data_IF_027656063841
#
_entry.id   IF_027656063841
#
_cell.length_a   1.000
_cell.length_b   1.000
_cell.length_c   1.000
_cell.angle_alpha   90.00
_cell.angle_beta   90.00
_cell.angle_gamma   90.00
#
_symmetry.space_group_name_H-M   'P 1'
#
loop_
_entity.id
_entity.type
_entity.pdbx_description
1 polymer ?
#
# COMPACT_ATOMS: atom_id res chain seq x y z
N UNK A 1 -52.95 -3.45 -32.93
CA UNK A 1 -52.58 -3.47 -31.54
C UNK A 1 -51.08 -4.26 -31.98
N UNK A 2 -51.18 -5.35 -32.53
CA UNK A 2 -49.81 -6.04 -32.66
C UNK A 2 -47.53 -4.80 -33.24
N UNK A 3 -48.52 -3.63 -33.90
CA UNK A 3 -48.00 -2.88 -34.99
C UNK A 3 -47.10 -1.78 -33.25
N UNK A 4 -48.11 -1.39 -32.27
CA UNK A 4 -47.73 -1.11 -31.26
C UNK A 4 -47.19 -1.37 -29.91
N UNK A 5 -47.28 -2.69 -29.76
CA UNK A 5 -46.35 -3.89 -29.38
C UNK A 5 -44.90 -3.94 -29.36
N UNK A 6 -44.95 -4.01 -30.96
CA UNK A 6 -43.70 -4.39 -31.27
C UNK A 6 -42.79 -3.14 -31.36
N UNK A 7 -43.41 -1.64 -31.16
CA UNK A 7 -42.89 -0.45 -31.22
C UNK A 7 -41.98 -0.27 -29.54
N UNK A 8 -42.85 -0.50 -28.92
CA UNK A 8 -42.74 -0.85 -27.50
C UNK A 8 -41.52 -1.65 -26.73
N UNK A 9 -41.68 -2.64 -27.61
CA UNK A 9 -40.67 -3.68 -27.15
C UNK A 9 -39.53 -3.62 -28.07
N UNK A 10 -39.08 -2.84 -29.12
CA UNK A 10 -38.05 -2.13 -29.86
C UNK A 10 -37.38 -0.58 -28.86
N UNK A 11 -38.42 0.36 -28.50
CA UNK A 11 -38.24 1.34 -27.37
C UNK A 11 -37.58 0.46 -25.88
N UNK A 12 -38.46 -0.41 -25.47
CA UNK A 12 -37.70 -0.85 -24.43
C UNK A 12 -36.34 -1.39 -24.79
N UNK A 13 -36.09 -2.48 -25.74
CA UNK A 13 -34.65 -3.18 -25.94
C UNK A 13 -33.52 -2.11 -26.39
N UNK A 14 -34.49 -1.24 -27.51
CA UNK A 14 -33.39 -0.17 -27.57
C UNK A 14 -32.72 1.10 -26.62
N UNK A 15 -33.80 1.21 -26.30
CA UNK A 15 -34.06 2.16 -24.71
C UNK A 15 -32.68 1.23 -23.65
N UNK A 16 -32.67 0.00 -23.10
CA UNK A 16 -32.36 -0.57 -22.09
C UNK A 16 -31.07 -0.91 -22.75
N UNK A 17 -30.60 -1.04 -23.85
CA UNK A 17 -29.27 -1.62 -24.58
C UNK A 17 -28.37 0.17 -24.73
N UNK A 18 -28.61 1.26 -24.42
CA UNK A 18 -28.24 2.66 -24.85
C UNK A 18 -28.25 3.28 -23.17
N UNK A 19 -29.37 2.54 -22.28
CA UNK A 19 -29.01 3.02 -21.36
C UNK A 19 -28.05 2.23 -20.24
N UNK A 20 -27.69 1.09 -20.79
CA UNK A 20 -27.29 -0.03 -19.95
C UNK A 20 -25.55 0.59 -19.22
N UNK A 21 -25.03 1.30 -19.35
CA UNK A 21 -23.86 1.93 -18.80
C UNK A 21 -23.88 2.76 -17.67
N UNK A 22 -25.44 3.18 -17.31
CA UNK A 22 -25.62 3.85 -16.67
C UNK A 22 -26.53 3.62 -15.14
N UNK A 23 -27.13 2.15 -15.92
CA UNK A 23 -27.55 1.18 -14.46
C UNK A 23 -26.68 0.22 -14.18
N UNK A 24 -26.03 -0.30 -14.50
CA UNK A 24 -24.72 -1.17 -14.40
C UNK A 24 -24.51 -1.10 -12.60
N UNK A 25 -23.54 0.15 -12.49
CA UNK A 25 -23.29 0.43 -11.26
C UNK A 25 -24.32 -0.25 -9.91
N UNK A 26 -25.38 -0.18 -9.98
CA UNK A 26 -26.66 -0.47 -9.44
C UNK A 26 -26.38 -1.66 -8.85
N UNK A 27 -26.43 -2.56 -10.75
CA UNK A 27 -26.71 -3.63 -10.46
C UNK A 27 -25.33 -4.60 -9.64
N UNK A 28 -24.28 -4.19 -9.92
CA UNK A 28 -22.99 -4.91 -9.63
C UNK A 28 -23.08 -4.55 -7.88
N UNK A 29 -23.41 -3.26 -7.61
CA UNK A 29 -23.48 -3.31 -6.14
C UNK A 29 -24.44 -4.17 -5.60
N UNK A 30 -25.17 -4.65 -5.84
CA UNK A 30 -26.23 -5.91 -5.32
C UNK A 30 -26.24 -6.98 -5.59
N UNK A 31 -25.26 -7.37 -6.75
CA UNK A 31 -25.02 -8.44 -7.42
C UNK A 31 -23.83 -9.17 -7.31
N UNK A 32 -22.46 -8.43 -7.25
CA UNK A 32 -21.14 -9.16 -6.82
C UNK A 32 -20.69 -8.25 -5.33
N UNK A 33 -19.38 -9.13 -5.12
CA UNK A 33 -18.82 -8.69 -4.32
C UNK A 33 -19.57 -8.87 -2.77
N UNK A 34 -20.91 -9.99 -2.44
CA UNK A 34 -21.59 -10.38 -1.73
C UNK A 34 -22.73 -9.36 -1.36
N UNK A 35 -23.02 -8.23 -1.94
CA UNK A 35 -23.82 -6.87 -2.22
C UNK A 35 -22.91 -5.91 -1.26
N UNK A 36 -21.43 -6.01 -1.19
CA UNK A 36 -20.66 -5.06 -0.16
C UNK A 36 -20.39 -4.06 -0.77
N UNK A 37 -20.82 -3.58 -2.22
CA UNK A 37 -20.32 -2.50 -2.95
C UNK A 37 -21.27 -1.60 -2.73
N UNK A 38 -20.74 0.52 -2.87
CA UNK A 38 -21.61 1.04 -3.21
C UNK A 38 -21.69 1.39 -4.85
N UNK A 39 -23.04 1.68 -5.16
CA UNK A 39 -23.24 2.34 -6.57
C UNK A 39 -22.73 3.07 -7.05
N UNK A 40 -22.56 4.41 -6.27
CA UNK A 40 -22.18 5.68 -6.43
C UNK A 40 -20.33 5.42 -6.19
N UNK A 41 -19.78 4.70 -5.66
CA UNK A 41 -18.39 4.86 -5.89
C UNK A 41 -18.19 3.62 -7.23
N UNK A 42 -18.82 2.42 -7.53
CA UNK A 42 -18.77 2.02 -8.65
C UNK A 42 -18.67 2.94 -9.80
N UNK A 43 -19.93 3.56 -10.11
CA UNK A 43 -20.32 4.94 -11.11
C UNK A 43 -18.57 5.56 -10.84
N UNK A 44 -18.20 6.22 -9.95
CA UNK A 44 -16.69 6.84 -10.35
C UNK A 44 -15.60 6.20 -10.60
N UNK A 45 -15.93 4.34 -10.38
CA UNK A 45 -14.76 3.53 -10.79
C UNK A 45 -14.54 3.12 -12.51
N UNK A 46 -15.77 2.91 -12.47
CA UNK A 46 -15.97 1.71 -13.72
C UNK A 46 -16.31 2.93 -14.91
N UNK A 47 -15.85 2.43 -16.24
CA UNK A 47 -15.87 3.18 -17.26
C UNK A 47 -17.11 3.20 -17.97
N UNK A 48 -17.48 4.72 -18.57
CA UNK A 48 -18.99 4.39 -18.96
C UNK A 48 -19.03 3.75 -20.55
N UNK A 49 -18.86 2.25 -20.15
CA UNK A 49 -18.93 1.36 -21.29
C UNK A 49 -19.58 -0.05 -21.14
N UNK A 50 -20.08 -1.10 -21.90
CA UNK A 50 -20.42 -2.07 -21.42
C UNK A 50 -19.63 -2.93 -20.98
N UNK A 51 -19.62 -3.52 -19.88
CA UNK A 51 -18.94 -4.27 -18.81
C UNK A 51 -19.93 -6.23 -18.75
N UNK A 52 -18.92 -6.64 -18.17
CA UNK A 52 -19.32 -8.08 -17.77
C UNK A 52 -18.86 -8.46 -16.78
N UNK A 53 -20.15 -8.75 -15.42
CA UNK A 53 -19.68 -9.16 -14.51
C UNK A 53 -18.38 -10.69 -14.70
N UNK A 54 -17.18 -9.73 -13.81
CA UNK A 54 -16.11 -11.39 -13.47
C UNK A 54 -17.03 -12.79 -12.55
N UNK A 55 -15.90 -13.22 -12.39
CA UNK A 55 -16.35 -14.19 -11.41
C UNK A 55 -16.70 -13.62 -10.29
N UNK A 56 -17.12 -14.55 -9.25
CA UNK A 56 -17.25 -14.31 -8.00
C UNK A 56 -16.71 -15.98 -7.08
N UNK A 57 -15.81 -15.89 -6.37
CA UNK A 57 -15.69 -16.63 -5.00
C UNK A 57 -15.80 -15.82 -3.68
N UNK A 58 -16.87 -16.22 -2.89
CA UNK A 58 -16.77 -15.86 -1.61
C UNK A 58 -16.96 -16.73 -0.70
N UNK A 59 -16.18 -17.06 0.54
CA UNK A 59 -16.28 -17.86 1.59
C UNK A 59 -15.98 -16.43 2.79
N UNK A 60 -16.43 -15.89 3.22
CA UNK A 60 -16.91 -14.56 4.25
C UNK A 60 -16.45 -15.12 5.34
N UNK A 61 -17.03 -16.36 5.90
CA UNK A 61 -16.89 -17.84 7.06
C UNK A 61 -15.47 -17.63 7.04
N UNK A 62 -14.28 -17.68 6.11
CA UNK A 62 -13.03 -17.95 6.34
C UNK A 62 -12.23 -16.76 5.79
N UNK A 63 -13.08 -15.58 5.48
CA UNK A 63 -12.70 -14.30 5.19
C UNK A 63 -11.69 -14.35 3.84
N UNK A 64 -12.38 -14.98 2.78
CA UNK A 64 -12.12 -14.93 1.48
C UNK A 64 -13.19 -14.44 0.73
N UNK A 65 -12.44 -13.07 -0.05
CA UNK A 65 -13.49 -12.89 -1.36
C UNK A 65 -12.84 -12.82 -2.43
N UNK A 66 -12.71 -12.90 -3.69
CA UNK A 66 -12.34 -12.72 -5.06
C UNK A 66 -13.53 -12.00 -5.83
N UNK A 67 -13.69 -11.11 -6.27
CA UNK A 67 -14.64 -10.58 -7.41
C UNK A 67 -13.85 -9.17 -8.57
N UNK A 68 -15.17 -9.43 -9.20
CA UNK A 68 -14.87 -8.35 -10.05
C UNK A 68 -15.86 -7.83 -11.40
N UNK A 69 -14.89 -6.63 -12.13
CA UNK A 69 -15.91 -6.57 -13.53
C UNK A 69 -15.18 -6.76 -14.32
N UNK A 70 -15.26 -7.45 -15.82
CA UNK A 70 -14.62 -7.08 -16.49
C UNK A 70 -15.05 -6.28 -17.76
N UNK A 71 -14.39 -5.82 -18.45
CA UNK A 71 -14.69 -5.07 -19.87
C UNK A 71 -14.73 -6.18 -21.02
N UNK A 72 -15.33 -5.43 -21.85
CA UNK A 72 -16.20 -7.02 -23.25
C UNK A 72 -15.29 -7.38 -23.69
N UNK A 73 -14.00 -6.59 -23.63
CA UNK A 73 -12.64 -7.74 -24.04
C UNK A 73 -11.14 -8.30 -23.31
N UNK A 74 -12.47 -8.23 -22.24
CA UNK A 74 -11.83 -9.80 -21.55
C UNK A 74 -10.78 -8.70 -20.34
N UNK A 75 -10.62 -7.43 -20.25
CA UNK A 75 -9.83 -7.01 -19.32
C UNK A 75 -10.59 -6.33 -18.40
N UNK A 76 -9.66 -6.47 -17.25
CA UNK A 76 -10.33 -5.98 -15.88
C UNK A 76 -10.63 -4.64 -16.17
N UNK A 77 -12.13 -4.02 -15.25
CA UNK A 77 -12.06 -2.90 -14.88
C UNK A 77 -12.42 -2.58 -13.22
N UNK A 78 -12.23 -3.49 -12.46
CA UNK A 78 -12.48 -3.82 -11.17
C UNK A 78 -11.72 -5.32 -10.95
N UNK A 79 -11.04 -5.66 -9.94
CA UNK A 79 -10.66 -6.86 -8.93
C UNK A 79 -10.67 -6.34 -7.63
N UNK A 80 -10.96 -7.16 -6.95
CA UNK A 80 -10.99 -7.33 -5.56
C UNK A 80 -10.24 -8.45 -5.00
N UNK A 81 -9.46 -8.43 -4.24
CA UNK A 81 -9.16 -9.97 -3.26
C UNK A 81 -8.93 -9.57 -2.04
N UNK A 82 -9.96 -10.08 -1.02
CA UNK A 82 -9.76 -10.21 0.18
C UNK A 82 -9.65 -11.61 0.76
N UNK A 83 -8.60 -11.83 1.87
CA UNK A 83 -7.56 -12.50 2.34
C UNK A 83 -7.47 -13.33 3.33
N UNK A 84 -7.86 -13.86 4.63
CA UNK A 84 -7.83 -13.74 6.08
C UNK A 84 -6.74 -15.08 6.11
N UNK A 85 -6.67 -16.02 5.25
CA UNK A 85 -5.53 -17.07 5.45
C UNK A 85 -4.13 -17.13 5.69
N UNK A 86 -3.03 -17.19 6.52
CA UNK A 86 -2.21 -16.62 6.20
C UNK A 86 -1.29 -16.82 5.22
N UNK A 87 -1.47 -17.69 4.76
CA UNK A 87 -0.46 -18.27 3.68
C UNK A 87 -0.75 -17.29 2.71
N UNK A 88 -2.06 -17.23 2.58
CA UNK A 88 -2.71 -16.35 1.05
C UNK A 88 -1.96 -15.08 1.35
N UNK A 89 -2.46 -14.59 2.56
CA UNK A 89 -1.92 -13.20 3.31
C UNK A 89 -0.59 -12.66 2.50
N UNK A 90 0.53 -13.64 3.12
CA UNK A 90 1.99 -13.51 2.68
C UNK A 90 2.27 -13.76 1.77
N UNK A 91 1.35 -14.67 0.71
CA UNK A 91 1.52 -14.76 -0.54
C UNK A 91 0.93 -13.18 -1.08
N UNK A 92 0.03 -12.67 -0.92
CA UNK A 92 -0.38 -11.37 -1.61
C UNK A 92 0.54 -10.33 -1.24
N UNK A 93 0.89 -10.14 -0.31
CA UNK A 93 1.93 -9.11 0.06
C UNK A 93 2.72 -9.09 -0.24
N UNK A 94 3.67 -10.29 -0.51
CA UNK A 94 5.26 -11.26 -1.05
C UNK A 94 4.92 -10.61 -2.60
N UNK A 95 4.01 -10.82 -2.92
CA UNK A 95 3.99 -11.18 -4.47
C UNK A 95 3.28 -9.08 -5.23
N UNK A 96 3.02 -8.29 -4.33
CA UNK A 96 3.30 -7.41 -4.36
C UNK A 96 4.71 -6.32 -4.76
N UNK A 97 5.79 -6.91 -3.71
CA UNK A 97 6.84 -6.49 -3.78
C UNK A 97 8.15 -7.25 -4.60
N UNK A 98 7.54 -8.75 -5.16
CA UNK A 98 7.89 -9.00 -6.15
C UNK A 98 8.83 -8.44 -7.37
N UNK A 99 8.41 -7.32 -7.68
CA UNK A 99 9.37 -6.10 -8.61
C UNK A 99 9.40 -5.18 -7.22
N UNK A 100 10.76 -4.73 -7.47
CA UNK A 100 10.89 -3.33 -6.29
C UNK A 100 10.49 -2.30 -6.38
N UNK A 101 9.16 -2.46 -6.03
CA UNK A 101 7.78 -1.15 -6.03
C UNK A 101 8.01 -0.78 -4.53
N UNK A 102 8.18 0.53 -4.84
CA UNK A 102 7.58 1.57 -3.95
C UNK A 102 6.05 1.71 -3.27
N UNK A 103 5.63 1.73 -1.95
CA UNK A 103 4.28 2.08 -2.02
C UNK A 103 4.47 3.43 -2.29
N UNK A 104 3.54 4.19 -3.08
CA UNK A 104 3.50 5.35 -3.69
C UNK A 104 2.90 6.32 -2.93
N UNK A 105 1.67 5.73 -2.11
CA UNK A 105 1.16 7.09 -0.88
C UNK A 105 0.47 6.17 -0.31
N UNK A 106 0.55 5.94 1.33
CA UNK A 106 -0.39 5.73 2.49
C UNK A 106 -1.67 6.36 2.41
N UNK A 107 -2.90 5.88 3.06
CA UNK A 107 -3.70 6.19 3.16
C UNK A 107 -4.37 7.22 4.20
N UNK A 108 -5.24 7.87 4.60
CA UNK A 108 -5.56 9.12 5.32
C UNK A 108 -5.32 8.00 6.52
N UNK A 109 -5.50 9.13 7.31
CA UNK A 109 -5.14 8.64 8.77
C UNK A 109 -6.62 7.95 9.28
N UNK A 110 -5.87 6.36 10.17
CA UNK A 110 -7.09 5.41 10.64
C UNK A 110 -7.15 3.92 9.72
N UNK A 111 -6.74 4.68 8.39
CA UNK A 111 -6.56 2.99 7.48
C UNK A 111 -5.26 2.53 7.23
N UNK A 112 -5.13 1.32 7.85
CA UNK A 112 -3.76 0.71 7.88
C UNK A 112 -3.96 -0.28 6.62
N UNK A 113 -3.23 1.05 5.18
CA UNK A 113 -2.63 0.45 4.41
C UNK A 113 -1.92 1.20 3.51
N UNK A 114 -2.04 0.72 2.29
CA UNK A 114 -0.99 1.64 0.98
C UNK A 114 -1.53 1.32 -0.07
N UNK A 115 -1.18 2.05 -0.96
CA UNK A 115 -1.20 2.10 -2.67
C UNK A 115 0.14 1.50 -3.24
N UNK A 116 0.11 0.44 -4.49
CA UNK A 116 0.97 -0.10 -4.94
C UNK A 116 0.72 0.55 -6.29
N UNK A 117 1.54 -0.39 -6.55
CA UNK A 117 1.12 -0.74 -8.55
C UNK A 117 0.02 -1.97 -9.17
N UNK A 118 0.33 -2.29 -7.89
CA UNK A 118 -0.62 -3.53 -8.36
C UNK A 118 -2.52 -3.03 -7.55
N UNK A 119 -2.38 -1.96 -6.86
CA UNK A 119 -3.53 -1.61 -5.99
C UNK A 119 -3.23 -1.04 -4.99
N UNK A 120 -4.47 -0.91 -4.43
CA UNK A 120 -4.65 -0.28 -2.93
C UNK A 120 -4.99 -1.37 -1.64
N UNK A 121 -4.20 -1.67 -1.16
CA UNK A 121 -3.61 -2.69 0.33
C UNK A 121 -4.48 -2.22 1.47
N UNK A 122 -5.51 -2.76 2.32
CA UNK A 122 -5.57 -2.37 3.32
C UNK A 122 -5.01 -3.74 4.23
N UNK A 123 -4.08 -3.44 5.47
CA UNK A 123 -3.85 -4.70 6.02
C UNK A 123 -4.57 -4.32 7.73
N UNK A 124 -5.68 -5.19 8.13
CA UNK A 124 -6.05 -4.81 9.44
C UNK A 124 -5.61 -6.58 10.03
N UNK A 125 -5.36 -5.86 11.76
CA UNK A 125 -5.05 -7.21 12.17
C UNK A 125 -6.48 -7.35 13.02
N UNK A 126 -6.71 -8.50 12.91
CA UNK A 126 -7.93 -9.54 13.16
C UNK A 126 -7.61 -10.08 14.80
N UNK A 127 -8.10 -9.52 16.23
CA UNK A 127 -7.41 -9.74 17.38
C UNK A 127 -8.60 -10.94 17.89
N UNK A 128 -9.75 -10.90 17.32
CA UNK A 128 -10.55 -12.06 17.72
C UNK A 128 -10.44 -13.49 17.24
N UNK A 129 -9.59 -13.42 15.87
CA UNK A 129 -9.53 -14.75 15.39
C UNK A 129 -8.16 -15.47 16.07
N UNK A 130 -8.06 -16.97 16.10
CA UNK A 130 -7.09 -17.83 16.66
C UNK A 130 -5.56 -17.13 15.73
N UNK A 131 -4.52 -16.87 16.84
CA UNK A 131 -3.54 -16.65 16.49
C UNK A 131 -3.17 -18.03 15.56
N UNK A 132 -2.14 -17.61 14.05
CA UNK A 132 -1.60 -19.32 13.71
C UNK A 132 -0.92 -20.03 14.02
N UNK A 133 -0.70 -20.87 13.50
CA UNK A 133 0.37 -21.95 13.91
C UNK A 133 1.84 -21.74 14.26
N UNK A 134 2.66 -20.45 13.90
CA UNK A 134 3.77 -19.63 14.21
C UNK A 134 3.39 -18.50 15.39
N UNK A 135 2.35 -18.69 15.92
CA UNK A 135 1.93 -17.96 17.41
C UNK A 135 1.76 -15.72 16.75
N UNK A 136 1.69 -16.06 14.87
CA UNK A 136 1.22 -14.89 14.64
C UNK A 136 0.13 -14.05 14.87
N UNK A 137 -0.25 -13.08 14.85
CA UNK A 137 -1.80 -12.22 14.90
C UNK A 137 -2.06 -12.73 13.26
N UNK A 138 -3.30 -12.69 13.29
CA UNK A 138 -4.06 -13.00 12.08
C UNK A 138 -4.46 -11.51 11.17
N UNK A 139 -4.31 -11.55 9.72
CA UNK A 139 -4.95 -10.55 9.48
C UNK A 139 -5.80 -10.46 8.60
N UNK A 140 -6.84 -9.36 7.99
CA UNK A 140 -7.52 -9.56 6.69
C UNK A 140 -6.53 -8.16 5.84
N UNK A 141 -6.69 -9.06 4.55
CA UNK A 141 -5.72 -8.09 3.91
C UNK A 141 -6.68 -8.16 2.68
N UNK A 142 -6.93 -6.56 2.41
CA UNK A 142 -7.98 -6.52 1.15
C UNK A 142 -7.08 -5.68 0.36
N UNK A 143 -7.43 -6.17 -1.01
CA UNK A 143 -6.84 -5.66 -2.22
C UNK A 143 -7.71 -5.18 -3.46
N UNK A 144 -7.60 -3.94 -3.68
CA UNK A 144 -8.55 -3.35 -5.27
C UNK A 144 -7.88 -2.68 -6.08
N UNK A 145 -7.63 -3.27 -7.09
CA UNK A 145 -7.34 -2.75 -8.23
C UNK A 145 -8.72 -2.14 -9.15
N UNK A 146 -8.35 -1.49 -9.50
CA UNK A 146 -10.07 -0.15 -10.46
C UNK A 146 -8.93 0.87 -10.86
N UNK A 147 -9.41 1.55 -12.06
CA UNK A 147 -9.63 3.22 -12.78
C UNK A 147 -8.62 4.02 -11.41
N UNK A 148 -7.63 4.28 -11.62
CA UNK A 148 -6.86 5.40 -10.64
C UNK A 148 -6.59 6.50 -11.26
N UNK A 149 -7.21 7.80 -10.99
CA UNK A 149 -6.58 9.49 -11.61
C UNK A 149 -5.58 9.60 -10.71
N UNK A 150 -4.34 9.87 -11.04
CA UNK A 150 -3.33 10.46 -10.30
C UNK A 150 -3.82 11.79 -9.94
N UNK A 151 -4.33 12.49 -10.79
CA UNK A 151 -4.52 14.10 -10.93
C UNK A 151 -5.42 14.48 -9.65
N UNK A 152 -6.85 13.45 -9.68
CA UNK A 152 -7.72 13.95 -9.12
C UNK A 152 -7.73 12.81 -7.17
N UNK A 153 -6.91 11.89 -7.51
CA UNK A 153 -6.53 10.99 -6.20
C UNK A 153 -7.86 9.96 -6.59
N UNK A 154 -7.94 8.96 -5.95
CA UNK A 154 -9.16 8.08 -5.72
C UNK A 154 -9.69 7.76 -4.85
N UNK A 155 -10.50 8.62 -4.15
CA UNK A 155 -11.65 8.23 -3.42
C UNK A 155 -12.38 6.92 -3.56
N UNK A 156 -12.90 7.11 -4.73
CA UNK A 156 -13.78 5.74 -4.74
C UNK A 156 -13.14 4.10 -4.45
N UNK A 157 -12.20 4.44 -5.43
CA UNK A 157 -11.22 3.02 -5.45
C UNK A 157 -11.12 2.44 -3.26
N UNK A 158 -10.40 3.73 -3.12
CA UNK A 158 -10.17 3.33 -1.18
C UNK A 158 -11.58 3.34 -0.92
N UNK A 159 -12.45 4.11 -1.28
CA UNK A 159 -13.60 3.66 -0.48
C UNK A 159 -14.19 2.25 -0.52
N UNK A 160 -14.04 2.10 -2.06
CA UNK A 160 -14.33 0.55 -2.17
C UNK A 160 -13.68 -0.67 -1.01
N UNK A 161 -12.52 -0.35 -1.29
CA UNK A 161 -11.44 -1.09 -0.71
C UNK A 161 -12.11 -1.16 1.46
N UNK A 162 -12.54 0.03 1.53
CA UNK A 162 -12.69 0.31 3.32
C UNK A 162 -13.69 -0.40 3.65
N UNK A 163 -14.66 -0.59 2.32
CA UNK A 163 -16.39 -1.02 2.40
C UNK A 163 -16.30 -2.45 2.47
N UNK A 164 -15.39 -3.10 1.64
CA UNK A 164 -14.87 -4.21 1.45
C UNK A 164 -13.87 -4.70 2.91
N UNK A 165 -13.46 -4.10 2.90
CA UNK A 165 -12.09 -4.51 4.35
C UNK A 165 -13.21 -4.78 5.65
N UNK A 166 -13.88 -3.88 5.69
CA UNK A 166 -15.53 -3.34 6.63
C UNK A 166 -16.21 -4.57 7.26
N UNK A 167 -16.57 -4.48 5.90
CA UNK A 167 -17.72 -5.53 5.90
C UNK A 167 -17.33 -7.28 5.81
N UNK A 168 -16.24 -7.79 5.38
CA UNK A 168 -15.69 -8.89 4.92
C UNK A 168 -14.94 -8.87 6.95
N UNK A 169 -14.78 -8.07 6.84
CA UNK A 169 -14.32 -8.55 8.95
C UNK A 169 -15.44 -8.29 9.73
N UNK A 170 -16.75 -7.66 9.45
CA UNK A 170 -17.81 -7.83 10.48
C UNK A 170 -18.60 -9.27 10.22
N UNK A 171 -18.27 -10.07 8.58
CA UNK A 171 -18.82 -11.01 8.12
C UNK A 171 -18.10 -12.28 9.01
N UNK A 172 -16.68 -12.04 8.79
CA UNK A 172 -15.67 -13.27 9.37
C UNK A 172 -15.80 -12.65 11.19
N UNK A 173 -16.13 -11.99 11.89
CA UNK A 173 -15.97 -11.61 13.32
C UNK A 173 -14.90 -11.32 13.80
N UNK A 174 -13.70 -11.06 12.72
CA UNK A 174 -12.57 -10.48 13.47
C UNK A 174 -11.83 -10.30 14.45
N UNK A 175 -12.85 -8.99 14.47
CA UNK A 175 -12.73 -8.32 15.21
C UNK A 175 -11.75 -6.27 15.56
N UNK A 176 -11.69 -6.56 14.12
CA UNK A 176 -10.59 -5.46 13.37
C UNK A 176 -11.70 -4.19 13.82
N UNK A 177 -11.02 -3.13 13.86
CA UNK A 177 -11.84 -1.78 14.16
C UNK A 177 -12.04 -0.95 12.75
N UNK A 178 -13.63 -0.79 12.84
CA UNK A 178 -14.35 0.11 11.58
C UNK A 178 -13.60 0.79 11.28
N UNK A 179 -12.98 0.64 9.83
CA UNK A 179 -12.24 1.82 9.30
C UNK A 179 -12.99 2.85 9.13
N UNK A 180 -12.55 4.10 8.57
CA UNK A 180 -13.38 5.33 8.38
C UNK A 180 -13.10 5.23 6.80
N UNK A 181 -14.38 5.87 6.60
CA UNK A 181 -14.88 5.56 4.66
C UNK A 181 -13.98 7.03 4.53
N UNK A 182 -13.49 7.17 3.65
CA UNK A 182 -12.32 8.36 3.38
C UNK A 182 -13.36 9.40 2.40
N UNK A 183 -13.83 10.81 2.37
CA UNK A 183 -14.14 11.86 2.07
C UNK A 183 -13.47 12.12 1.00
N UNK A 184 -11.61 12.35 1.04
CA UNK A 184 -11.35 12.40 -0.53
C UNK A 184 -9.68 11.42 -0.11
N UNK A 185 -8.82 11.27 -1.38
CA UNK A 185 -7.59 10.46 -1.29
C UNK A 185 -6.81 11.91 -0.97
N UNK A 186 -5.90 12.07 0.45
CA UNK A 186 -4.51 13.19 0.22
C UNK A 186 -3.50 12.91 -0.64
N UNK A 187 -3.23 13.51 -1.71
CA UNK A 187 -2.50 12.77 -2.94
C UNK A 187 -1.22 13.83 -2.49
N UNK A 188 -1.63 14.72 -1.62
CA UNK A 188 -0.32 15.58 -1.31
C UNK A 188 -0.13 15.89 0.12
N UNK A 189 0.83 15.03 0.56
CA UNK A 189 1.26 15.20 1.95
C UNK A 189 2.15 16.52 1.87
N UNK A 190 1.70 17.68 2.72
CA UNK A 190 2.18 18.98 2.52
C UNK A 190 3.69 19.00 3.89
N UNK A 191 4.74 18.57 2.64
CA UNK A 191 5.65 19.00 3.79
C UNK A 191 6.22 20.14 4.50
N UNK A 192 6.45 19.78 5.59
CA UNK A 192 6.53 19.72 6.93
C UNK A 192 8.11 20.44 7.11
N UNK A 193 8.47 21.27 8.61
CA UNK A 193 9.62 21.53 9.18
C UNK A 193 10.17 19.58 9.57
N UNK A 194 11.20 19.34 9.46
CA UNK A 194 12.12 18.19 10.00
C UNK A 194 10.98 17.97 11.46
N UNK A 195 10.92 18.52 12.77
CA UNK A 195 10.74 18.64 14.17
C UNK A 195 9.38 18.16 14.19
N UNK A 196 8.37 18.58 12.76
CA UNK A 196 7.34 18.72 12.46
C UNK A 196 6.85 17.31 12.01
N UNK A 197 7.45 16.71 11.25
CA UNK A 197 7.56 15.44 10.87
C UNK A 197 6.54 14.17 11.76
N UNK A 198 5.56 14.51 12.41
CA UNK A 198 5.10 13.40 13.32
C UNK A 198 5.95 12.09 13.68
N UNK A 199 5.27 11.28 14.16
CA UNK A 199 5.46 9.80 14.27
C UNK A 199 6.59 9.25 13.46
N UNK A 200 6.43 9.62 12.30
CA UNK A 200 7.44 8.68 11.32
C UNK A 200 8.65 9.72 10.52
N UNK A 201 8.46 10.98 10.35
CA UNK A 201 9.74 11.66 10.05
C UNK A 201 10.32 12.89 11.38
N UNK A 202 9.63 12.78 12.32
CA UNK A 202 9.78 13.74 13.69
C UNK A 202 11.16 13.57 14.48
N UNK A 203 11.88 12.05 14.30
CA UNK A 203 12.79 11.90 14.59
C UNK A 203 14.20 12.85 13.98
N UNK A 204 14.09 13.56 12.69
CA UNK A 204 14.71 14.13 11.72
C UNK A 204 15.06 15.13 12.51
N UNK A 205 14.28 15.67 13.39
CA UNK A 205 14.38 17.00 13.75
C UNK A 205 15.27 17.37 15.26
N UNK A 206 15.70 15.64 15.39
CA UNK A 206 16.53 15.38 16.64
C UNK A 206 18.22 14.83 16.10
N UNK A 207 18.02 14.57 14.66
CA UNK A 207 19.67 14.25 14.21
C UNK A 207 20.15 15.64 13.79
N UNK A 208 21.88 15.43 13.56
CA UNK A 208 22.10 16.33 12.63
C UNK A 208 21.85 15.95 11.38
N UNK A 209 21.36 16.88 10.56
CA UNK A 209 21.18 16.80 8.87
C UNK A 209 22.38 17.28 8.26
N UNK A 210 22.09 16.57 6.84
CA UNK A 210 23.58 17.09 6.07
C UNK A 210 23.08 18.11 5.55
N UNK A 211 24.24 18.99 4.81
CA UNK A 211 23.89 20.36 4.37
C UNK A 211 23.09 19.93 3.45
N UNK A 212 21.61 21.24 2.82
CA UNK A 212 21.01 20.74 2.29
C UNK A 212 21.97 21.77 0.68
N UNK A 213 21.70 21.03 -0.38
CA UNK A 213 22.79 21.27 -1.83
C UNK A 213 21.88 23.22 -2.37
N UNK A 214 20.57 22.89 -2.09
CA UNK A 214 20.00 24.46 -2.12
C UNK A 214 20.58 25.81 -1.16
N UNK A 215 21.25 25.30 0.02
CA UNK A 215 20.95 26.02 1.19
C UNK A 215 19.91 26.52 1.82
N UNK A 216 18.82 25.81 1.28
CA UNK A 216 17.64 25.92 2.18
C UNK A 216 17.35 25.26 3.51
N UNK A 217 16.60 24.84 4.02
CA UNK A 217 16.28 24.20 5.06
C UNK A 217 15.62 23.05 4.76
N UNK A 218 16.01 21.64 5.27
CA UNK A 218 15.12 20.63 4.63
C UNK A 218 13.64 21.02 5.30
N UNK A 219 12.80 20.06 4.91
CA UNK A 219 11.24 20.03 5.02
C UNK A 219 11.50 18.05 5.03
N UNK A 220 10.17 17.72 5.54
CA UNK A 220 9.43 16.23 5.27
C UNK A 220 8.39 16.07 4.77
N UNK A 221 8.17 14.69 4.24
CA UNK A 221 7.22 14.08 3.76
C UNK A 221 7.03 13.27 4.86
N UNK A 222 5.62 12.89 5.91
CA UNK A 222 5.69 11.59 6.24
C UNK A 222 4.14 11.28 6.57
N UNK A 223 4.28 9.97 6.33
CA UNK A 223 2.75 9.33 6.64
C UNK A 223 2.74 8.99 7.93
N UNK A 224 1.41 8.82 8.03
CA UNK A 224 1.00 8.38 9.32
C UNK A 224 1.61 7.57 10.37
N UNK A 225 1.35 7.43 11.63
CA UNK A 225 1.97 6.23 12.38
C UNK A 225 0.83 5.01 12.49
N UNK A 226 1.34 4.08 12.88
CA UNK A 226 0.89 2.84 12.87
C UNK A 226 0.46 2.07 11.90
N UNK A 227 0.99 2.24 10.67
CA UNK A 227 0.59 1.22 9.31
C UNK A 227 1.33 0.25 8.91
N UNK A 228 0.94 -0.51 8.89
CA UNK A 228 1.95 -1.69 8.05
C UNK A 228 3.07 -1.76 7.47
N UNK A 229 2.70 -0.28 6.51
CA UNK A 229 4.45 0.52 6.02
C UNK A 229 4.41 1.80 6.13
N UNK A 230 5.53 2.12 7.30
CA UNK A 230 5.71 3.53 7.35
C UNK A 230 6.71 3.89 6.26
N UNK A 231 6.43 5.50 6.11
CA UNK A 231 7.53 6.13 5.08
C UNK A 231 7.85 7.43 5.90
N UNK A 232 9.02 8.29 5.66
CA UNK A 232 9.58 9.30 5.66
C UNK A 232 10.43 9.65 4.58
N UNK A 233 9.83 10.84 4.01
CA UNK A 233 11.04 11.33 2.67
C UNK A 233 11.50 12.69 3.17
N UNK A 234 12.96 12.84 2.88
CA UNK A 234 13.29 13.91 3.31
C UNK A 234 13.50 14.49 1.85
N UNK A 235 13.16 16.32 2.27
CA UNK A 235 12.91 16.67 0.40
C UNK A 235 13.32 18.37 0.61
N UNK A 236 14.15 18.37 -0.12
CA UNK A 236 14.41 19.57 -0.13
C UNK A 236 13.43 21.19 -1.21
N UNK A 237 13.36 21.63 0.11
CA UNK A 237 12.05 22.87 -0.23
C UNK A 237 11.99 23.86 -0.97
N UNK A 238 13.37 23.96 -1.54
CA UNK A 238 13.57 24.93 -2.73
C UNK A 238 13.05 24.21 -4.00
N UNK A 239 13.50 22.98 -4.52
CA UNK A 239 12.90 22.58 -5.34
C UNK A 239 11.57 21.18 -5.59
N UNK A 240 11.42 20.85 -4.04
CA UNK A 240 10.23 19.92 -3.81
C UNK A 240 10.69 18.62 -3.89
N UNK A 241 12.19 18.30 -4.58
CA UNK A 241 12.58 16.77 -4.92
C UNK A 241 13.04 16.33 -3.29
N UNK A 242 12.74 14.93 -3.60
CA UNK A 242 13.26 14.20 -2.80
C UNK A 242 14.78 14.08 -2.84
N UNK A 243 15.40 13.82 -1.59
CA UNK A 243 16.08 13.60 -1.42
C UNK A 243 16.63 12.29 -0.95
N UNK A 244 16.37 11.55 0.17
CA UNK A 244 16.35 10.63 0.76
C UNK A 244 14.54 10.15 1.60
N UNK A 245 14.54 8.90 0.63
CA UNK A 245 13.60 7.95 1.62
C UNK A 245 13.73 6.90 2.67
N UNK A 246 13.24 6.75 3.65
CA UNK A 246 13.04 6.27 4.99
C UNK A 246 11.90 5.06 4.66
N UNK A 247 11.67 4.02 4.82
CA UNK A 247 10.68 2.91 4.84
C UNK A 247 10.21 1.60 6.10
N UNK A 248 9.72 1.43 7.08
CA UNK A 248 9.58 1.18 7.55
C UNK A 248 8.61 -0.50 7.71
N UNK A 249 8.72 -1.79 7.27
CA UNK A 249 7.57 -2.50 7.08
C UNK A 249 7.41 -3.47 8.13
N UNK A 250 6.66 -3.98 8.52
CA UNK A 250 6.27 -4.68 9.40
C UNK A 250 4.89 -5.70 9.37
N UNK A 251 5.72 -7.23 9.91
CA UNK A 251 5.17 -8.44 9.29
C UNK A 251 6.20 -9.35 8.68
N UNK A 252 5.95 -10.59 8.72
CA UNK A 252 6.39 -11.48 8.40
C UNK A 252 6.67 -12.01 6.88
N UNK A 253 5.68 -10.90 6.15
CA UNK A 253 5.33 -11.09 4.93
C UNK A 253 6.44 -10.20 4.40
N UNK A 254 7.39 -9.23 4.81
CA UNK A 254 8.31 -8.59 4.68
C UNK A 254 9.87 -9.43 4.19
N UNK A 255 10.06 -10.57 5.23
CA UNK A 255 10.50 -10.82 4.67
C UNK A 255 11.62 -11.75 3.42
N UNK A 256 10.71 -12.14 2.53
CA UNK A 256 10.92 -12.47 1.16
C UNK A 256 10.64 -10.85 0.07
N UNK A 257 9.87 -9.96 0.43
CA UNK A 257 9.75 -8.63 0.08
C UNK A 257 11.60 -7.91 0.25
N UNK A 258 12.26 -7.91 1.42
CA UNK A 258 13.15 -7.59 1.94
C UNK A 258 14.33 -8.43 0.67
N UNK A 259 14.14 -9.31 0.97
CA UNK A 259 15.09 -10.05 0.30
C UNK A 259 15.52 -9.96 -1.28
N UNK A 260 14.47 -9.90 -1.69
CA UNK A 260 14.27 -9.29 -3.09
C UNK A 260 14.74 -7.92 -3.44
N UNK A 261 14.43 -6.91 -2.76
CA UNK A 261 14.47 -5.48 -2.78
C UNK A 261 16.64 -5.35 -3.19
N UNK A 262 17.07 -5.98 -1.63
CA UNK A 262 18.44 -6.05 -1.30
C UNK A 262 18.98 -6.96 -2.57
N UNK A 263 18.39 -7.71 -3.61
CA UNK A 263 18.92 -8.51 -4.42
C UNK A 263 19.11 -7.88 -5.68
N UNK A 264 17.94 -7.14 -5.66
CA UNK A 264 17.87 -5.91 -6.87
C UNK A 264 18.63 -4.76 -6.60
N UNK A 265 18.98 -4.19 -5.20
CA UNK A 265 20.07 -3.15 -5.48
C UNK A 265 21.09 -3.27 -5.00
N UNK A 266 21.84 -4.23 -4.64
CA UNK A 266 22.91 -4.47 -4.24
C UNK A 266 23.99 -5.78 -5.36
N UNK A 267 25.06 -5.19 -5.66
CA UNK A 267 25.95 -6.18 -5.98
C UNK A 267 26.45 -6.96 -4.95
N UNK A 268 26.14 -8.20 -4.23
CA UNK A 268 26.55 -8.74 -3.59
C UNK A 268 27.70 -10.14 -3.99
N UNK A 269 28.77 -10.02 -2.83
CA UNK A 269 29.69 -11.11 -3.18
C UNK A 269 29.03 -12.56 -3.32
N UNK A 270 29.56 -13.81 -4.47
CA UNK A 270 29.04 -14.63 -4.34
C UNK A 270 29.50 -15.52 -2.95
N UNK A 271 27.99 -16.24 -2.72
CA UNK A 271 27.83 -16.91 -1.22
C UNK A 271 27.73 -15.95 -0.07
N UNK A 272 26.97 -14.50 -0.24
CA UNK A 272 26.74 -13.89 0.77
C UNK A 272 25.10 -14.72 1.27
N UNK A 273 25.34 -15.17 2.36
CA UNK A 273 24.43 -15.70 2.70
C UNK A 273 23.52 -14.99 4.07
N UNK A 274 23.63 -13.58 3.64
CA UNK A 274 22.97 -12.60 4.33
C UNK A 274 21.60 -11.93 3.55
N UNK A 275 20.29 -12.14 4.68
CA UNK A 275 19.21 -11.50 3.68
C UNK A 275 19.31 -9.84 5.11
N UNK A 276 20.54 -9.57 6.18
CA UNK A 276 20.79 -8.95 7.16
C UNK A 276 21.14 -7.57 6.56
N UNK A 277 21.38 -6.59 7.68
CA UNK A 277 20.94 -5.39 7.73
C UNK A 277 22.46 -4.85 6.87
N UNK A 278 22.29 -3.86 5.78
CA UNK A 278 23.51 -3.69 5.17
C UNK A 278 23.45 -2.02 4.60
N UNK A 279 24.75 -1.73 3.60
CA UNK A 279 24.63 -0.32 2.93
C UNK A 279 25.11 -0.53 1.42
N UNK A 280 24.74 0.27 0.61
CA UNK A 280 25.18 0.05 -0.63
C UNK A 280 25.43 2.03 -0.63
N UNK A 281 25.81 2.31 -2.17
CA UNK A 281 26.04 3.43 -2.81
C UNK A 281 24.77 4.64 -2.37
N UNK A 282 23.65 4.36 -2.74
CA UNK A 282 22.72 4.47 -2.54
C UNK A 282 21.13 4.25 -1.88
N UNK A 283 21.66 2.67 -1.20
CA UNK A 283 20.31 1.97 -0.49
C UNK A 283 20.87 1.65 1.08
N UNK A 284 20.11 1.24 1.84
CA UNK A 284 20.81 0.65 2.91
C UNK A 284 19.49 -0.02 3.92
N UNK A 285 19.67 -1.19 4.70
CA UNK A 285 18.49 -2.07 5.55
C UNK A 285 19.22 -2.23 6.63
N UNK A 286 18.26 -2.16 7.56
CA UNK A 286 17.77 -2.70 9.10
C UNK A 286 16.80 -3.41 9.25
N UNK A 287 16.74 -4.23 10.17
CA UNK A 287 16.34 -5.45 10.80
C UNK A 287 15.47 -5.26 12.34
N UNK A 288 14.46 -5.50 12.67
CA UNK A 288 14.11 -6.02 14.02
C UNK A 288 12.72 -6.95 14.29
N UNK A 289 12.50 -7.16 15.24
CA UNK A 289 11.29 -7.96 15.63
C UNK A 289 10.44 -7.04 16.68
N UNK A 290 9.16 -7.00 15.78
CA UNK A 290 8.02 -6.20 16.96
C UNK A 290 7.15 -7.47 16.87
N UNK A 291 6.12 -7.40 17.91
CA UNK A 291 5.49 -8.75 18.75
C UNK A 291 5.42 -9.92 17.89
N UNK A 292 7.11 -10.46 17.81
CA UNK A 292 7.62 -11.75 17.32
C UNK A 292 7.65 -11.52 16.04
N UNK A 293 7.27 -10.62 15.58
CA UNK A 293 7.26 -10.92 13.61
C UNK A 293 8.76 -9.82 13.07
N UNK A 294 9.09 -10.06 11.66
CA UNK A 294 9.93 -9.24 11.43
C UNK A 294 9.39 -7.80 11.04
N UNK A 295 10.62 -7.38 11.07
CA UNK A 295 10.53 -5.50 11.04
C UNK A 295 11.56 -5.47 10.05
N UNK A 296 11.31 -4.96 9.20
CA UNK A 296 12.52 -4.06 8.19
C UNK A 296 12.08 -2.82 7.93
N UNK A 297 13.88 -2.42 7.94
CA UNK A 297 13.37 -0.63 7.47
C UNK A 297 15.00 -0.48 6.35
N UNK A 298 14.37 0.47 5.55
CA UNK A 298 15.01 0.54 4.60
C UNK A 298 15.45 2.27 4.61
N UNK A 299 16.61 2.81 4.08
CA UNK A 299 16.81 3.90 3.38
C UNK A 299 16.79 4.16 1.97
N UNK A 300 16.62 5.07 0.95
CA UNK A 300 17.64 5.03 -0.28
C UNK A 300 17.83 6.26 -0.48
N UNK A 301 18.17 6.68 -1.31
CA UNK A 301 18.78 8.08 -2.07
C UNK A 301 18.99 7.72 -3.72
N UNK A 302 17.52 7.83 -4.59
CA UNK A 302 17.71 7.59 -5.72
C UNK A 302 17.53 8.90 -6.28
N UNK A 303 18.36 9.54 -7.11
CA UNK A 303 17.55 11.09 -7.96
C UNK A 303 16.60 10.69 -8.57
N UNK A 304 15.83 11.51 -8.77
CA UNK A 304 14.95 11.27 -10.07
C UNK A 304 16.03 13.12 -10.46
N UNK A 305 16.34 12.84 -11.75
CA UNK A 305 17.22 13.50 -12.19
C UNK A 305 18.98 13.61 -12.00
N UNK A 306 19.48 15.18 -12.12
CA UNK A 306 20.71 14.92 -11.88
C UNK A 306 21.34 15.96 -10.46
N UNK A 307 19.87 15.45 -9.74
CA UNK A 307 20.59 15.71 -8.24
C UNK A 307 20.76 14.92 -7.79
N UNK A 308 21.67 15.94 -6.38
CA UNK A 308 22.86 14.86 -5.94
C UNK A 308 22.24 14.24 -5.01
N UNK A 309 22.56 12.73 -5.01
CA UNK A 309 22.02 12.20 -4.03
C UNK A 309 22.56 11.71 -2.81
N UNK A 310 22.28 11.74 -1.77
CA UNK A 310 23.17 11.32 -0.15
C UNK A 310 24.58 10.59 -0.39
N UNK A 311 25.57 10.88 -0.01
CA UNK A 311 26.46 9.80 0.04
C UNK A 311 26.15 8.58 0.74
N UNK A 312 26.96 7.65 0.87
CA UNK A 312 25.83 6.56 2.00
C UNK A 312 26.55 6.42 3.20
N UNK A 313 28.05 7.23 3.52
CA UNK A 313 27.88 7.96 4.62
C UNK A 313 27.19 8.60 5.36
N UNK A 314 26.71 9.54 4.99
CA UNK A 314 25.57 10.42 5.32
C UNK A 314 24.34 10.06 5.09
N UNK A 315 23.77 9.08 4.40
CA UNK A 315 22.54 8.24 4.64
C UNK A 315 22.72 7.10 5.59
N UNK A 316 23.95 6.60 6.04
CA UNK A 316 23.49 5.32 7.02
C UNK A 316 23.46 5.78 8.51
N UNK A 317 24.13 6.89 8.88
CA UNK A 317 23.51 7.77 9.96
C UNK A 317 22.13 7.66 10.41
N UNK A 318 21.19 8.80 8.95
CA UNK A 318 20.43 8.48 9.37
C UNK A 318 19.06 7.29 9.43
N UNK A 319 19.47 6.48 8.24
CA UNK A 319 18.90 5.02 8.41
C UNK A 319 19.10 4.37 10.26
N UNK A 320 20.29 4.18 10.77
CA UNK A 320 20.19 4.03 11.84
C UNK A 320 19.56 4.66 13.07
N UNK A 321 19.34 5.94 12.79
CA UNK A 321 18.46 7.06 13.77
C UNK A 321 16.77 6.65 13.14
N UNK A 322 16.94 6.92 12.12
CA UNK A 322 15.20 5.99 11.74
C UNK A 322 15.33 4.93 12.39
N UNK A 323 15.57 3.73 12.17
CA UNK A 323 15.24 2.46 12.72
C UNK A 323 14.85 2.29 14.04
N UNK A 324 15.81 3.00 14.78
CA UNK A 324 16.06 3.14 15.95
C UNK A 324 14.94 3.54 17.10
N UNK A 325 14.19 4.43 16.25
CA UNK A 325 12.96 5.68 16.86
C UNK A 325 11.97 4.71 16.08
N UNK A 326 12.05 4.21 14.93
CA UNK A 326 10.58 3.47 14.41
C UNK A 326 10.29 2.02 15.78
N UNK A 327 11.84 1.62 15.70
CA UNK A 327 11.76 0.26 16.43
C UNK A 327 11.27 0.60 17.86
N UNK A 328 11.56 1.50 18.77
CA UNK A 328 11.33 1.43 19.87
C UNK A 328 9.90 2.55 20.12
N UNK A 329 9.24 3.20 18.92
CA UNK A 329 7.89 3.32 19.52
C UNK A 329 6.99 2.35 19.21
N UNK A 330 7.51 1.24 18.68
CA UNK A 330 6.70 0.04 17.95
C UNK A 330 6.80 -1.12 18.87
N UNK A 331 7.88 -0.83 20.30
CA UNK A 331 8.47 -2.13 21.22
C UNK A 331 8.95 -3.09 20.62
N UNK A 332 9.74 -2.83 19.46
CA UNK A 332 10.54 -3.93 18.57
C UNK A 332 11.82 -4.51 19.22
N UNK A 333 12.23 -5.47 19.53
CA UNK A 333 13.09 -6.05 19.90
C UNK A 333 14.38 -6.47 19.15
N UNK A 334 15.64 -7.01 19.19
CA UNK A 334 16.46 -7.33 18.58
C UNK A 334 16.43 -6.54 17.20
N UNK A 335 17.06 -5.25 17.09
CA UNK A 335 17.42 -4.48 16.61
C UNK A 335 18.87 -5.19 16.14
N UNK A 336 18.74 -4.79 14.74
CA UNK A 336 19.93 -5.15 13.85
C UNK A 336 20.29 -3.81 12.94
N UNK A 337 21.29 -3.07 12.88
CA UNK A 337 21.80 -1.93 12.14
C UNK A 337 22.46 -2.69 11.35
N UNK A 338 22.84 -1.74 10.06
CA UNK A 338 23.75 -1.67 9.13
C UNK A 338 25.52 -1.58 9.15
N UNK A 339 26.20 -2.50 9.00
CA UNK A 339 27.96 -2.09 9.32
C UNK A 339 28.16 -0.71 8.58
N UNK A 340 29.63 -0.72 8.67
CA UNK A 340 30.23 0.36 7.78
C UNK A 340 30.81 0.44 6.87
N UNK A 341 30.59 -1.04 6.26
CA UNK A 341 30.99 -1.36 5.05
C UNK A 341 29.65 -1.33 3.87
N UNK A 342 30.02 -0.51 2.82
CA UNK A 342 29.40 0.11 1.58
C UNK A 342 29.61 -0.86 0.48
N UNK A 343 28.65 -1.59 0.29
CA UNK A 343 28.56 -2.60 -1.39
C UNK A 343 28.19 -1.73 -2.46
N UNK A 344 28.83 -2.38 -3.62
CA UNK A 344 28.31 -1.43 -4.85
C UNK A 344 26.96 -1.85 -5.24
N UNK A 345 26.25 -0.61 -6.01
CA UNK A 345 24.93 -0.52 -6.51
C UNK A 345 24.91 -2.14 -7.27
N UNK A 346 23.93 -2.46 -7.51
CA UNK A 346 23.22 -3.39 -9.04
C UNK A 346 22.91 -1.97 -10.22
N UNK A 347 23.35 -2.54 -10.89
CA UNK A 347 23.56 -1.26 -12.18
C UNK A 347 22.17 -2.11 -13.05
#
# INVERSE_FOLDING_TARGET
>A
MAAVIAVVLVVLVGGGYVSKPLWQPWWYAGTICDGLLSADDLADVLPDKELQAGKEEADLAHGRLKCGVDTDDGHFSLVVDVESDPDEVDRELTGEFTIPTRPRFVFPSGIPGFQSDLGHYIVQDCPDLRRDSSGRKRRLVTRVIGAWDEKNGTPATLRIAVSLANGVSQKLGCGAPELPLPKRAVIEEKAVAPAEGGANCGWLGRVRLPKNPSGKPWRVVSTEARTPITSCTLVDAASGQPYADFSGWYGNWTDTSFATLIGANVALPNHFEGTGPLMSEHFGTAAARCDGESAHYEASTYPVDQARSLPARELRPLLVAFARDQAERRGCTRLQLPGKRIYPNRR
#
